data_IF_960934984465
#
_entry.id   IF_960934984465
#
_cell.length_a   1.000
_cell.length_b   1.000
_cell.length_c   1.000
_cell.angle_alpha   90.00
_cell.angle_beta   90.00
_cell.angle_gamma   90.00
#
_symmetry.space_group_name_H-M   'P 1'
#
loop_
_entity.id
_entity.type
_entity.pdbx_description
1 polymer ?
#
# COMPACT_ATOMS: atom_id res chain seq x y z
N UNK A 1 0.25 8.42 -24.40
CA UNK A 1 -1.10 7.69 -23.91
C UNK A 1 -1.32 8.39 -22.77
N UNK A 2 -2.93 8.01 -22.54
CA UNK A 2 -3.63 8.89 -21.29
C UNK A 2 -4.64 8.23 -20.74
N UNK A 3 -4.53 7.91 -19.35
CA UNK A 3 -5.04 7.03 -18.68
C UNK A 3 -5.22 7.71 -17.72
N UNK A 4 -6.99 7.28 -16.98
CA UNK A 4 -7.08 7.81 -15.86
C UNK A 4 -7.39 6.67 -14.87
N UNK A 5 -7.01 6.51 -13.93
CA UNK A 5 -6.66 5.60 -13.19
C UNK A 5 -6.74 5.74 -10.94
N UNK A 6 -7.50 4.91 -10.94
CA UNK A 6 -7.80 5.09 -9.45
C UNK A 6 -6.00 4.95 -8.59
N UNK A 7 -5.84 5.18 -7.63
CA UNK A 7 -4.42 5.10 -7.20
C UNK A 7 -4.83 3.99 -6.07
N UNK A 8 -3.64 2.92 -6.14
CA UNK A 8 -3.80 2.09 -5.18
C UNK A 8 -2.60 2.34 -4.07
N UNK A 9 -1.74 2.32 -4.64
CA UNK A 9 -0.45 2.81 -3.43
C UNK A 9 0.35 3.58 -4.26
N UNK A 10 1.67 4.47 -3.57
CA UNK A 10 2.32 4.97 -3.57
C UNK A 10 4.04 4.66 -3.40
N UNK A 11 4.90 4.26 -4.12
CA UNK A 11 6.48 3.84 -3.69
C UNK A 11 7.53 4.89 -4.52
N UNK A 12 8.58 5.17 -3.16
CA UNK A 12 9.55 6.04 -3.78
C UNK A 12 10.50 4.87 -4.27
N UNK A 13 11.35 4.88 -5.20
CA UNK A 13 12.11 4.06 -6.36
C UNK A 13 13.96 5.14 -6.38
N UNK A 14 14.88 4.35 -6.08
CA UNK A 14 15.91 5.35 -6.20
C UNK A 14 16.10 4.83 -7.82
N UNK A 15 16.62 6.29 -8.72
CA UNK A 15 17.61 5.59 -10.08
C UNK A 15 18.05 6.75 -10.54
N UNK A 16 18.70 6.59 -11.13
CA UNK A 16 20.14 7.34 -12.00
C UNK A 16 19.91 7.97 -12.48
N UNK A 17 19.70 9.62 -12.58
CA UNK A 17 18.86 10.17 -12.95
C UNK A 17 19.86 11.65 -13.48
N UNK A 18 20.42 11.73 -14.72
CA UNK A 18 21.65 12.58 -15.26
C UNK A 18 22.81 12.15 -14.26
N UNK A 19 23.03 11.00 -14.09
CA UNK A 19 23.94 10.54 -13.72
C UNK A 19 24.60 10.61 -11.82
N UNK A 20 22.93 10.99 -11.27
CA UNK A 20 23.18 11.26 -10.02
C UNK A 20 22.05 10.22 -9.70
N UNK A 21 22.01 9.59 -8.20
CA UNK A 21 21.26 8.37 -7.41
C UNK A 21 19.40 9.74 -7.32
N UNK A 22 18.65 9.92 -7.85
CA UNK A 22 17.56 10.75 -7.23
C UNK A 22 16.55 8.94 -6.92
N UNK A 23 15.66 10.03 -6.18
CA UNK A 23 14.46 9.15 -5.72
C UNK A 23 13.29 9.55 -6.68
N UNK A 24 12.55 8.78 -7.46
CA UNK A 24 11.38 9.05 -8.24
C UNK A 24 10.17 8.26 -7.43
N UNK A 25 9.01 9.02 -7.49
CA UNK A 25 7.72 8.16 -7.37
C UNK A 25 7.66 7.40 -8.10
N UNK A 26 6.47 5.99 -8.27
CA UNK A 26 5.86 5.39 -8.63
C UNK A 26 4.64 5.49 -7.99
N UNK A 27 3.56 5.34 -8.73
CA UNK A 27 2.59 5.10 -8.30
C UNK A 27 1.40 4.31 -9.36
N UNK A 28 0.97 3.27 -8.33
CA UNK A 28 0.16 2.58 -9.03
C UNK A 28 -1.22 2.67 -9.08
N UNK A 29 -1.91 1.76 -10.09
CA UNK A 29 -3.42 2.13 -10.29
C UNK A 29 -4.33 1.66 -11.06
N UNK A 30 -5.38 1.74 -11.03
CA UNK A 30 -6.39 0.68 -11.99
C UNK A 30 -7.00 1.82 -12.83
N UNK A 31 -7.46 1.24 -14.14
CA UNK A 31 -8.47 2.22 -14.72
C UNK A 31 -10.21 2.19 -13.81
N UNK A 32 -10.59 2.84 -14.65
CA UNK A 32 -12.02 2.37 -14.28
C UNK A 32 -12.33 0.78 -15.07
N UNK A 33 -11.85 0.17 -15.82
CA UNK A 33 -11.83 -1.10 -16.44
C UNK A 33 -11.54 -2.20 -15.96
N UNK A 34 -10.44 -1.77 -14.86
CA UNK A 34 -9.67 -3.23 -14.24
C UNK A 34 -8.55 -3.18 -14.93
N UNK A 35 -7.99 -2.13 -15.90
CA UNK A 35 -6.96 -1.70 -16.15
C UNK A 35 -5.62 -1.46 -15.51
N UNK A 36 -4.59 -2.63 -14.89
CA UNK A 36 -3.36 -2.23 -13.93
C UNK A 36 -2.38 -1.30 -15.10
N UNK A 37 -2.13 -0.23 -14.04
CA UNK A 37 -0.93 1.01 -14.63
C UNK A 37 -0.33 1.02 -13.35
N UNK A 38 1.08 1.24 -14.05
CA UNK A 38 1.85 1.61 -13.08
C UNK A 38 2.32 2.70 -13.71
N UNK A 39 3.36 4.28 -12.86
CA UNK A 39 3.25 5.27 -13.21
C UNK A 39 4.67 5.97 -12.78
N UNK A 40 5.86 5.73 -13.45
CA UNK A 40 6.57 6.65 -13.12
C UNK A 40 6.42 8.18 -13.32
N UNK A 41 6.71 9.02 -12.08
CA UNK A 41 6.53 10.37 -12.36
C UNK A 41 7.62 11.25 -12.62
N UNK A 42 7.14 12.30 -12.98
CA UNK A 42 7.90 13.32 -13.63
C UNK A 42 8.70 13.58 -11.61
N UNK A 43 10.28 13.69 -12.20
CA UNK A 43 11.07 13.86 -10.73
C UNK A 43 10.83 15.46 -9.79
N UNK A 44 10.32 15.30 -8.41
CA UNK A 44 10.00 16.24 -7.69
C UNK A 44 11.36 16.09 -6.95
N UNK A 45 11.86 17.11 -6.60
CA UNK A 45 13.24 16.93 -5.39
C UNK A 45 12.63 17.34 -4.19
N UNK A 46 13.19 15.83 -3.02
CA UNK A 46 12.52 16.38 -1.70
C UNK A 46 13.05 17.92 -1.11
N UNK A 47 12.51 17.96 -0.43
CA UNK A 47 12.52 19.62 0.60
C UNK A 47 12.04 19.50 1.84
N UNK A 48 12.32 20.25 2.89
CA UNK A 48 11.47 20.61 4.11
C UNK A 48 11.78 21.77 4.27
N UNK A 49 11.45 22.82 4.88
CA UNK A 49 11.64 24.10 5.88
C UNK A 49 12.60 24.51 6.57
N UNK A 50 13.06 25.37 6.95
CA UNK A 50 13.73 26.21 8.56
C UNK A 50 13.26 27.38 9.01
N UNK A 51 12.68 28.04 9.53
CA UNK A 51 12.27 29.20 10.42
C UNK A 51 13.36 29.84 10.29
N UNK A 52 13.91 30.65 10.02
CA UNK A 52 14.20 31.71 9.85
C UNK A 52 16.09 31.25 10.62
N UNK A 53 16.39 30.83 9.76
CA UNK A 53 18.13 30.47 10.02
C UNK A 53 19.04 31.75 9.83
N UNK A 54 19.90 32.08 10.69
CA UNK A 54 20.82 32.77 10.81
C UNK A 54 21.93 32.56 9.19
N UNK A 55 22.09 33.87 9.13
CA UNK A 55 23.29 33.45 8.08
C UNK A 55 24.46 32.37 8.06
N UNK A 56 25.07 32.36 9.32
CA UNK A 56 26.36 31.27 9.52
C UNK A 56 25.16 29.70 8.76
N UNK A 57 24.18 29.91 9.42
CA UNK A 57 23.35 28.53 9.17
C UNK A 57 23.19 28.28 7.84
N UNK A 58 22.81 29.16 6.76
CA UNK A 58 22.83 29.42 5.25
C UNK A 58 23.90 28.71 4.88
N UNK A 59 25.20 29.50 5.34
CA UNK A 59 26.39 29.25 4.60
C UNK A 59 27.02 27.83 4.78
N UNK A 60 26.21 27.44 6.15
CA UNK A 60 26.68 25.63 5.85
C UNK A 60 26.13 25.02 5.12
N UNK A 61 24.68 25.22 4.95
CA UNK A 61 23.71 24.16 4.43
C UNK A 61 24.70 24.54 2.84
N UNK A 62 24.63 25.42 2.24
CA UNK A 62 25.06 26.12 1.07
C UNK A 62 26.78 24.95 0.73
N UNK A 63 27.21 24.73 1.91
CA UNK A 63 28.56 24.07 1.56
C UNK A 63 28.20 22.11 1.77
N UNK A 64 27.00 21.79 2.57
CA UNK A 64 26.80 20.47 2.01
C UNK A 64 26.33 19.86 1.11
N UNK A 65 27.48 18.79 0.85
CA UNK A 65 27.13 18.04 -0.47
C UNK A 65 25.88 17.27 -0.68
N UNK A 66 25.04 17.47 0.38
CA UNK A 66 23.75 16.92 0.68
C UNK A 66 22.62 17.58 0.35
N UNK A 67 22.89 18.82 0.03
CA UNK A 67 21.79 20.03 -0.32
C UNK A 67 22.09 20.53 -1.64
N UNK A 68 21.04 20.23 -2.69
CA UNK A 68 21.10 20.41 -3.90
C UNK A 68 20.84 22.18 -4.11
N UNK A 69 19.73 23.17 -3.36
CA UNK A 69 19.60 24.35 -3.58
C UNK A 69 18.86 24.92 -2.08
N UNK A 70 18.93 26.04 -1.84
CA UNK A 70 17.91 26.58 -1.05
C UNK A 70 17.04 27.83 -1.61
N UNK A 71 15.67 27.60 -1.25
CA UNK A 71 14.72 28.95 -1.86
C UNK A 71 14.53 29.83 -0.44
N UNK A 72 14.34 31.19 -0.53
CA UNK A 72 13.98 31.84 0.46
C UNK A 72 11.90 31.89 0.26
N UNK A 73 11.78 31.43 1.43
CA UNK A 73 10.12 31.79 1.01
C UNK A 73 9.66 32.53 2.81
N UNK A 74 8.43 32.92 2.54
CA UNK A 74 7.72 33.62 3.72
C UNK A 74 6.71 32.32 3.92
N UNK A 75 6.59 31.95 5.65
CA UNK A 75 5.29 30.95 5.79
C UNK A 75 4.64 32.07 7.15
N UNK A 76 3.32 31.46 7.03
CA UNK A 76 2.79 32.44 8.65
C UNK A 76 2.79 30.60 9.19
N UNK A 77 3.29 31.38 10.75
CA UNK A 77 3.46 30.37 10.87
C UNK A 77 3.36 30.56 12.78
N UNK A 78 2.51 30.27 13.45
CA UNK A 78 2.32 31.01 15.16
C UNK A 78 1.49 32.24 15.29
N UNK A 79 0.85 32.64 14.31
CA UNK A 79 0.44 33.92 14.27
C UNK A 79 0.93 34.76 13.40
N UNK A 80 2.19 34.82 12.97
CA UNK A 80 3.04 35.68 12.61
C UNK A 80 3.55 35.14 10.74
N UNK A 81 3.94 35.84 9.99
CA UNK A 81 4.94 35.47 8.53
C UNK A 81 6.13 35.82 9.19
N UNK A 82 6.76 34.78 8.82
CA UNK A 82 8.24 34.42 9.40
C UNK A 82 8.60 34.07 8.13
N UNK A 83 9.94 34.21 7.89
CA UNK A 83 11.29 33.96 6.94
C UNK A 83 11.49 32.98 7.60
N UNK A 84 11.21 32.16 6.17
CA UNK A 84 11.87 30.63 6.13
C UNK A 84 12.99 30.45 5.11
N UNK A 85 13.42 29.27 4.73
CA UNK A 85 14.60 28.67 3.94
C UNK A 85 13.98 27.68 3.74
N UNK A 86 13.65 27.24 2.06
CA UNK A 86 13.18 25.85 1.62
C UNK A 86 14.52 25.01 1.26
N UNK A 87 14.84 24.11 1.67
CA UNK A 87 16.05 23.22 1.67
C UNK A 87 15.91 22.37 1.05
N UNK A 88 16.11 22.12 0.12
CA UNK A 88 15.84 21.13 -1.29
C UNK A 88 17.08 20.33 -1.50
N UNK A 89 17.53 18.52 -0.96
CA UNK A 89 18.07 17.72 -1.43
C UNK A 89 18.45 16.84 -2.57
N UNK A 90 19.10 15.80 -2.20
CA UNK A 90 19.25 15.37 -3.26
C UNK A 90 18.63 13.92 -3.12
N UNK A 91 18.22 13.58 -2.32
CA UNK A 91 17.61 12.20 -1.67
C UNK A 91 16.61 12.78 -0.37
N UNK A 92 15.58 11.94 0.30
CA UNK A 92 14.70 12.04 1.41
C UNK A 92 15.44 11.53 2.33
N UNK A 93 16.23 10.21 2.47
CA UNK A 93 17.07 9.68 3.46
C UNK A 93 17.98 11.00 3.93
N UNK A 94 18.42 12.18 3.10
CA UNK A 94 19.17 13.25 3.46
C UNK A 94 18.88 14.16 4.68
N UNK A 95 17.58 14.71 4.38
CA UNK A 95 16.41 15.38 4.92
C UNK A 95 16.73 15.01 6.60
N UNK A 96 16.79 13.51 7.19
CA UNK A 96 17.01 13.36 8.38
C UNK A 96 18.21 13.81 8.84
N UNK A 97 19.33 14.10 8.41
CA UNK A 97 20.43 13.91 8.73
C UNK A 97 20.68 15.65 8.61
N UNK A 98 20.32 16.32 7.91
CA UNK A 98 19.83 17.76 8.28
C UNK A 98 19.16 18.44 9.23
N UNK A 99 17.51 17.74 9.08
CA UNK A 99 16.86 17.74 9.80
C UNK A 99 17.00 18.13 11.72
N UNK A 100 18.03 17.07 11.92
CA UNK A 100 18.27 16.54 13.10
C UNK A 100 19.29 17.72 13.29
N UNK A 101 20.46 18.07 12.61
CA UNK A 101 21.53 19.25 13.30
C UNK A 101 20.84 20.63 13.33
N UNK A 102 19.26 20.93 12.22
CA UNK A 102 19.13 22.16 12.36
C UNK A 102 18.38 22.44 13.91
N UNK A 103 17.97 21.44 14.51
CA UNK A 103 17.02 20.99 15.86
C UNK A 103 18.23 21.06 17.08
N UNK A 104 19.42 20.16 16.72
CA UNK A 104 20.10 20.82 17.74
C UNK A 104 20.95 22.08 17.96
N UNK A 105 20.44 22.42 17.05
CA UNK A 105 21.50 23.95 16.68
C UNK A 105 20.22 24.91 17.43
N UNK A 106 18.96 24.58 17.74
CA UNK A 106 18.16 25.36 17.82
C UNK A 106 16.93 25.91 16.90
N UNK A 107 16.94 25.18 16.06
CA UNK A 107 16.12 25.83 14.75
C UNK A 107 15.43 25.18 14.67
N UNK A 108 14.06 25.65 14.19
CA UNK A 108 12.19 24.96 13.86
C UNK A 108 12.56 24.61 12.69
N UNK A 109 12.96 22.99 12.30
CA UNK A 109 12.42 22.61 10.97
C UNK A 109 10.46 22.49 11.13
N UNK A 110 9.97 22.12 9.48
CA UNK A 110 9.03 22.13 9.44
C UNK A 110 8.91 21.12 7.92
N UNK A 111 7.53 20.18 8.21
CA UNK A 111 7.43 19.78 7.12
C UNK A 111 8.77 18.52 6.54
N UNK A 112 9.33 17.95 7.92
CA UNK A 112 10.69 17.20 7.13
C UNK A 112 10.48 15.94 7.67
N UNK A 113 9.06 15.61 8.12
CA UNK A 113 8.36 14.14 8.62
C UNK A 113 7.38 13.31 7.55
N UNK A 114 7.23 14.29 6.77
CA UNK A 114 6.39 13.94 5.49
C UNK A 114 6.97 13.31 4.64
N UNK A 115 6.39 11.87 4.63
CA UNK A 115 7.21 10.63 3.76
C UNK A 115 6.82 11.08 2.25
N UNK A 116 8.16 10.91 1.34
CA UNK A 116 8.76 11.60 0.24
C UNK A 116 7.32 11.06 -0.90
N UNK A 117 6.71 9.90 -0.95
CA UNK A 117 5.91 9.75 -1.81
C UNK A 117 4.60 10.64 -1.41
N UNK A 118 4.35 10.67 -0.17
CA UNK A 118 2.96 11.95 0.18
C UNK A 118 3.44 13.30 -0.29
N UNK A 119 4.91 13.49 -0.06
CA UNK A 119 4.99 14.93 -0.46
C UNK A 119 5.11 15.31 -1.96
N UNK A 120 5.16 14.33 -2.62
CA UNK A 120 4.75 14.10 -4.38
C UNK A 120 2.97 14.36 -4.18
N UNK A 121 2.63 13.42 -3.84
CA UNK A 121 1.42 13.45 -3.96
C UNK A 121 0.48 14.88 -3.58
N UNK A 122 0.50 15.62 -2.86
CA UNK A 122 0.78 16.68 -1.66
C UNK A 122 0.48 17.80 -3.13
N UNK A 123 1.98 18.34 -2.99
CA UNK A 123 2.35 19.22 -4.35
C UNK A 123 2.09 19.28 -5.34
N UNK A 124 1.41 18.20 -5.93
CA UNK A 124 1.09 17.98 -6.79
C UNK A 124 -0.48 18.27 -6.93
N UNK A 125 -1.51 18.18 -5.81
CA UNK A 125 -2.62 18.19 -5.71
C UNK A 125 -3.09 17.30 -6.09
N UNK A 126 -3.12 15.66 -5.61
CA UNK A 126 -3.26 14.75 -6.44
C UNK A 126 -3.99 14.03 -5.41
N UNK A 127 -5.38 13.39 -6.08
CA UNK A 127 -6.73 13.04 -4.96
C UNK A 127 -6.60 11.29 -5.45
N UNK A 128 -7.42 10.55 -5.17
CA UNK A 128 -7.49 9.16 -5.09
C UNK A 128 -7.63 8.87 -6.41
N UNK A 129 -7.76 9.55 -7.63
CA UNK A 129 -7.77 9.18 -9.01
C UNK A 129 -6.91 10.24 -9.60
N UNK A 130 -6.55 9.91 -10.38
CA UNK A 130 -5.91 10.65 -11.03
C UNK A 130 -5.54 10.98 -12.83
N UNK A 131 -5.18 11.64 -13.73
CA UNK A 131 -5.02 11.45 -15.39
C UNK A 131 -3.35 11.63 -15.20
N UNK A 132 -2.88 10.65 -16.22
CA UNK A 132 -1.82 10.57 -16.38
C UNK A 132 -1.44 10.77 -18.03
N UNK A 133 -0.64 11.57 -18.32
CA UNK A 133 0.05 11.65 -19.62
C UNK A 133 1.47 11.34 -19.63
N UNK A 134 1.51 10.47 -21.25
CA UNK A 134 2.73 10.30 -21.39
C UNK A 134 3.02 8.77 -21.94
N UNK A 135 4.50 8.08 -22.19
CA UNK A 135 4.87 7.07 -22.84
C UNK A 135 4.43 5.75 -22.05
N UNK A 136 4.59 5.01 -22.83
CA UNK A 136 4.27 3.50 -22.22
C UNK A 136 5.21 2.92 -23.00
N UNK A 137 5.95 2.72 -21.24
CA UNK A 137 7.78 1.70 -21.71
C UNK A 137 7.41 0.42 -20.85
N UNK A 138 8.12 -0.63 -22.25
CA UNK A 138 8.01 -1.73 -22.21
C UNK A 138 9.36 -2.08 -20.85
N UNK A 139 8.58 -2.66 -19.77
CA UNK A 139 9.86 -2.90 -18.59
C UNK A 139 9.34 -4.23 -18.11
N UNK A 140 10.35 -5.12 -18.77
CA UNK A 140 9.73 -6.69 -18.02
C UNK A 140 9.86 -7.01 -16.61
N UNK A 141 10.61 -6.15 -15.87
CA UNK A 141 10.17 -5.84 -14.47
C UNK A 141 8.67 -5.66 -13.87
N UNK A 142 8.29 -5.24 -14.75
CA UNK A 142 6.32 -4.92 -14.55
C UNK A 142 5.31 -6.02 -14.93
N UNK A 143 4.54 -6.31 -14.03
CA UNK A 143 3.40 -7.13 -14.25
C UNK A 143 2.29 -6.59 -14.91
N UNK A 144 2.46 -5.05 -15.05
CA UNK A 144 1.74 -4.44 -15.99
C UNK A 144 1.99 -3.34 -16.43
N UNK A 145 1.13 -2.74 -17.06
CA UNK A 145 1.53 -1.35 -18.40
C UNK A 145 2.33 -0.31 -17.17
N UNK A 146 3.73 0.07 -17.80
CA UNK A 146 4.75 0.94 -17.27
C UNK A 146 4.34 2.75 -18.07
N UNK A 147 3.81 3.61 -17.43
CA UNK A 147 3.94 4.90 -18.00
C UNK A 147 4.74 5.93 -17.71
N UNK A 148 5.81 6.28 -18.23
CA UNK A 148 6.54 7.32 -18.09
C UNK A 148 6.16 8.63 -18.29
N UNK A 149 5.97 8.99 -16.91
CA UNK A 149 4.80 9.85 -17.44
C UNK A 149 5.05 11.69 -17.29
N UNK A 150 4.63 12.49 -18.53
CA UNK A 150 5.20 13.87 -18.91
C UNK A 150 4.03 14.59 -17.86
N UNK A 151 2.55 14.01 -17.40
CA UNK A 151 2.60 15.52 -16.86
C UNK A 151 1.09 14.27 -15.58
N UNK A 152 1.22 14.37 -14.62
CA UNK A 152 0.17 13.50 -13.72
C UNK A 152 -0.83 14.76 -13.08
N UNK A 153 -2.20 14.32 -13.00
CA UNK A 153 -3.02 15.89 -12.94
C UNK A 153 -4.00 14.75 -12.13
N UNK A 154 -5.09 16.04 -11.03
CA UNK A 154 -5.98 14.79 -10.38
C UNK A 154 -7.34 14.95 -11.55
N UNK A 155 -7.82 13.86 -11.10
CA UNK A 155 -8.77 13.51 -12.02
C UNK A 155 -10.02 13.76 -10.89
N UNK A 156 -11.59 13.70 -11.28
CA UNK A 156 -12.76 13.17 -10.68
C UNK A 156 -12.90 11.99 -10.06
N UNK A 157 -13.77 11.72 -9.26
CA UNK A 157 -13.37 10.32 -8.38
C UNK A 157 -14.33 9.24 -9.05
N UNK A 158 -14.18 8.03 -9.43
CA UNK A 158 -14.38 7.30 -9.90
C UNK A 158 -14.80 5.64 -9.84
N UNK A 159 -15.41 4.68 -9.46
CA UNK A 159 -15.32 3.78 -8.49
C UNK A 159 -14.53 2.71 -9.89
N UNK A 160 -13.38 1.70 -9.56
CA UNK A 160 -12.54 0.99 -10.71
C UNK A 160 -13.29 -0.41 -10.27
N UNK A 161 -13.32 -0.82 -11.10
CA UNK A 161 -13.26 -2.20 -11.41
C UNK A 161 -12.15 -3.02 -11.20
N UNK A 162 -11.93 -3.84 -9.59
CA UNK A 162 -10.77 -4.36 -9.31
C UNK A 162 -10.79 -5.76 -9.20
N UNK A 163 -9.77 -6.05 -10.33
CA UNK A 163 -9.26 -7.74 -10.25
C UNK A 163 -9.03 -8.36 -8.85
N UNK A 164 -9.57 -9.19 -7.96
CA UNK A 164 -9.75 -9.37 -6.41
C UNK A 164 -8.96 -10.86 -6.37
N UNK A 165 -7.70 -11.19 -6.27
CA UNK A 165 -7.69 -12.90 -5.64
C UNK A 165 -7.97 -12.99 -3.98
N UNK A 166 -9.41 -13.68 -4.19
CA UNK A 166 -9.03 -13.95 -2.54
C UNK A 166 -8.15 -15.62 -2.11
N UNK A 167 -7.58 -15.74 -1.37
CA UNK A 167 -6.74 -16.96 -0.95
C UNK A 167 -6.85 -17.37 0.71
N UNK A 168 -6.58 -18.54 0.79
CA UNK A 168 -7.01 -19.75 1.91
C UNK A 168 -6.06 -20.63 2.38
N UNK A 169 -5.27 -21.07 3.13
CA UNK A 169 -4.20 -22.00 3.08
C UNK A 169 -4.46 -23.11 4.39
N UNK A 170 -4.34 -24.53 4.11
CA UNK A 170 -4.32 -25.57 5.11
C UNK A 170 -3.24 -25.94 4.99
N UNK A 171 -2.90 -26.47 5.93
CA UNK A 171 -1.44 -26.73 6.88
C UNK A 171 -1.23 -27.40 7.87
N UNK A 172 -0.70 -28.51 8.08
CA UNK A 172 0.14 -29.02 8.66
C UNK A 172 0.10 -28.11 10.16
N UNK A 173 -0.88 -28.62 11.42
CA UNK A 173 -1.23 -28.49 12.69
C UNK A 173 -0.06 -28.55 13.29
N UNK A 174 0.86 -29.34 13.51
CA UNK A 174 2.26 -29.41 14.15
C UNK A 174 3.48 -29.38 13.09
N UNK A 175 3.46 -29.55 12.44
CA UNK A 175 4.72 -29.10 11.35
C UNK A 175 4.89 -27.90 10.58
N UNK A 176 3.23 -27.31 10.59
CA UNK A 176 3.04 -26.14 9.85
C UNK A 176 3.22 -25.66 8.39
N UNK A 177 3.57 -27.28 7.98
CA UNK A 177 4.06 -27.04 6.38
C UNK A 177 2.50 -27.12 5.70
N UNK A 178 2.67 -26.48 4.27
CA UNK A 178 1.54 -25.95 3.53
C UNK A 178 1.02 -27.68 2.93
N UNK A 179 0.09 -27.72 3.41
CA UNK A 179 -0.66 -28.94 2.46
C UNK A 179 -0.99 -28.07 0.98
N UNK A 180 -2.44 -27.44 1.13
CA UNK A 180 -2.72 -26.42 -0.16
C UNK A 180 -3.16 -24.98 0.19
N UNK A 181 -3.11 -24.19 -0.93
CA UNK A 181 -3.05 -23.34 -0.68
C UNK A 181 -4.23 -23.12 -2.33
N UNK A 182 -5.48 -22.19 -1.99
CA UNK A 182 -6.86 -22.43 -2.83
C UNK A 182 -6.79 -21.16 -3.14
N UNK A 183 -7.00 -20.36 -4.35
CA UNK A 183 -7.13 -19.04 -4.70
C UNK A 183 -8.47 -18.97 -5.61
N UNK A 184 -9.14 -18.08 -5.82
CA UNK A 184 -9.68 -17.63 -6.85
C UNK A 184 -9.32 -16.01 -7.29
N UNK A 185 -10.01 -15.81 -8.25
CA UNK A 185 -9.90 -14.47 -9.01
C UNK A 185 -11.11 -13.91 -9.48
N UNK A 186 -11.95 -12.68 -9.16
CA UNK A 186 -13.09 -12.27 -9.60
C UNK A 186 -12.64 -10.65 -9.87
N UNK A 187 -13.61 -10.50 -10.78
CA UNK A 187 -13.97 -9.38 -11.30
C UNK A 187 -15.43 -8.75 -11.63
N UNK A 188 -16.10 -7.67 -11.30
CA UNK A 188 -17.59 -7.48 -11.81
C UNK A 188 -18.06 -8.50 -12.59
N UNK A 189 -17.39 -9.14 -13.60
CA UNK A 189 -18.11 -10.24 -14.02
C UNK A 189 -18.40 -11.45 -13.66
N UNK A 190 -17.65 -11.74 -12.61
CA UNK A 190 -17.45 -12.71 -11.94
C UNK A 190 -15.94 -12.87 -11.90
N UNK A 191 -16.39 -15.02 -11.33
CA UNK A 191 -14.77 -15.30 -11.43
C UNK A 191 -14.67 -15.86 -12.18
N UNK A 192 -13.22 -15.51 -12.85
CA UNK A 192 -12.61 -15.71 -13.71
C UNK A 192 -11.57 -16.95 -13.87
N UNK A 193 -11.22 -16.99 -12.44
CA UNK A 193 -10.48 -18.37 -12.44
C UNK A 193 -10.32 -19.05 -10.69
N UNK A 194 -10.25 -20.36 -10.49
CA UNK A 194 -10.52 -20.76 -9.05
C UNK A 194 -9.33 -21.84 -9.54
N UNK A 195 -8.25 -22.05 -8.18
CA UNK A 195 -7.66 -23.07 -8.30
C UNK A 195 -7.05 -23.71 -7.16
N UNK A 196 -6.44 -24.95 -6.57
CA UNK A 196 -6.15 -25.39 -5.69
C UNK A 196 -4.48 -25.64 -5.79
N UNK A 197 -3.56 -24.95 -5.10
CA UNK A 197 -1.94 -25.31 -5.51
C UNK A 197 -1.81 -26.42 -4.41
N UNK A 198 -1.52 -27.86 -4.51
CA UNK A 198 -1.04 -28.73 -3.93
C UNK A 198 0.23 -29.34 -4.35
N UNK A 199 1.09 -30.36 -3.21
CA UNK A 199 1.66 -30.79 -3.90
C UNK A 199 2.93 -31.14 -2.80
N UNK A 200 4.44 -30.46 -3.71
CA UNK A 200 5.32 -30.41 -2.94
C UNK A 200 5.34 -28.71 -2.28
N UNK A 201 5.61 -28.71 -1.35
CA UNK A 201 5.39 -27.13 -0.50
C UNK A 201 6.07 -26.20 -1.16
N UNK A 202 7.74 -26.09 -1.56
CA UNK A 202 8.02 -25.52 -2.41
C UNK A 202 7.54 -25.25 -3.90
N UNK A 203 6.70 -25.67 -4.46
CA UNK A 203 5.93 -26.11 -5.55
C UNK A 203 4.69 -24.83 -5.43
N UNK A 204 4.35 -25.28 -4.60
CA UNK A 204 3.01 -24.30 -3.94
C UNK A 204 3.26 -23.10 -4.00
N UNK A 205 4.38 -22.49 -3.42
CA UNK A 205 4.21 -21.37 -3.13
C UNK A 205 5.12 -20.29 -4.22
N UNK A 206 5.90 -21.05 -4.89
CA UNK A 206 6.11 -20.95 -6.74
C UNK A 206 5.10 -20.04 -7.42
N UNK A 207 4.17 -21.12 -7.20
CA UNK A 207 3.35 -21.40 -8.26
C UNK A 207 2.12 -20.36 -7.62
N UNK A 208 1.73 -20.09 -6.49
CA UNK A 208 1.24 -19.02 -6.30
C UNK A 208 1.88 -17.45 -6.17
N UNK A 209 3.12 -17.20 -6.20
CA UNK A 209 3.98 -15.95 -6.61
C UNK A 209 3.77 -15.74 -7.96
N UNK A 210 3.64 -17.22 -9.03
CA UNK A 210 3.53 -16.98 -10.38
C UNK A 210 2.06 -17.07 -10.46
N UNK A 211 0.95 -17.26 -10.00
CA UNK A 211 -0.37 -16.92 -10.14
C UNK A 211 -0.80 -15.65 -9.70
N UNK A 212 0.12 -14.59 -9.05
CA UNK A 212 -0.08 -13.39 -8.45
C UNK A 212 0.04 -12.87 -9.48
N UNK A 213 1.58 -13.07 -9.79
CA UNK A 213 2.24 -12.11 -11.01
C UNK A 213 1.40 -12.37 -12.89
N UNK A 214 0.45 -13.12 -13.13
CA UNK A 214 0.17 -13.63 -14.20
C UNK A 214 -1.33 -13.08 -14.28
N UNK A 215 -2.26 -13.63 -13.09
CA UNK A 215 -3.07 -12.79 -13.09
C UNK A 215 -3.40 -11.13 -12.60
N UNK A 216 -2.27 -10.70 -12.32
CA UNK A 216 -2.12 -9.47 -12.39
C UNK A 216 -3.91 -8.32 -10.86
N UNK A 217 -4.07 -9.34 -9.73
CA UNK A 217 -4.85 -8.90 -9.21
C UNK A 217 -4.77 -7.15 -8.20
N UNK A 218 -5.66 -6.44 -8.43
CA UNK A 218 -5.61 -5.06 -7.22
C UNK A 218 -5.80 -5.20 -6.32
N UNK A 219 -6.33 -6.62 -5.78
CA UNK A 219 -6.44 -6.36 -4.26
C UNK A 219 -5.98 -8.08 -4.05
N UNK A 220 -5.55 -8.30 -2.94
CA UNK A 220 -5.08 -9.68 -2.26
C UNK A 220 -6.20 -9.86 -0.87
N UNK A 221 -7.33 -10.84 -0.81
CA UNK A 221 -7.42 -10.79 -0.07
C UNK A 221 -7.57 -12.34 1.28
N UNK A 222 -8.65 -13.03 1.60
CA UNK A 222 -8.71 -13.60 2.35
C UNK A 222 -9.38 -13.35 3.89
N UNK A 223 -9.51 -14.38 4.99
CA UNK A 223 -10.46 -14.25 6.03
C UNK A 223 -9.08 -14.97 7.20
N UNK A 224 -8.50 -13.36 7.82
CA UNK A 224 -7.72 -13.12 8.76
C UNK A 224 -6.05 -13.58 8.26
N UNK A 225 -5.89 -13.51 6.77
CA UNK A 225 -4.54 -13.56 5.99
C UNK A 225 -3.62 -12.41 6.73
N UNK A 226 -3.69 -11.65 7.14
CA UNK A 226 -3.01 -10.42 7.79
C UNK A 226 -2.42 -11.28 9.16
N UNK A 227 -2.69 -11.80 9.58
CA UNK A 227 -2.65 -12.12 11.17
C UNK A 227 -1.89 -13.50 11.39
N UNK A 228 -2.42 -14.68 9.69
CA UNK A 228 -2.26 -15.72 9.38
C UNK A 228 -1.42 -16.28 8.57
N UNK A 229 -2.02 -16.39 7.54
CA UNK A 229 -1.62 -17.00 6.39
C UNK A 229 -0.10 -16.35 5.69
N UNK A 230 -0.47 -15.17 5.22
CA UNK A 230 1.10 -13.86 4.85
C UNK A 230 1.72 -14.45 6.05
N UNK A 231 1.91 -14.21 6.85
CA UNK A 231 2.42 -14.95 8.11
C UNK A 231 3.37 -16.47 7.89
N UNK A 232 2.70 -17.20 7.50
CA UNK A 232 2.82 -18.53 7.17
C UNK A 232 3.42 -18.76 6.22
N UNK A 233 3.24 -17.59 4.89
CA UNK A 233 4.05 -18.00 3.57
C UNK A 233 5.12 -17.31 3.91
N UNK A 234 5.35 -16.34 4.45
CA UNK A 234 6.57 -15.61 4.65
C UNK A 234 7.42 -16.37 5.69
N UNK A 235 7.29 -17.25 6.66
CA UNK A 235 8.07 -18.33 6.99
C UNK A 235 7.85 -19.62 6.27
N UNK A 236 7.29 -20.00 5.40
CA UNK A 236 7.61 -21.53 4.74
C UNK A 236 8.96 -21.04 3.59
N UNK A 237 8.39 -19.38 2.68
CA UNK A 237 9.02 -19.04 1.92
C UNK A 237 10.87 -19.47 2.14
N UNK A 238 10.90 -18.47 3.66
CA UNK A 238 12.24 -18.52 4.24
C UNK A 238 12.72 -19.88 4.66
N UNK A 239 12.09 -21.12 4.45
CA UNK A 239 12.64 -22.12 4.86
C UNK A 239 12.95 -23.00 3.66
N UNK A 240 11.99 -22.70 2.29
CA UNK A 240 12.10 -22.50 1.05
C UNK A 240 13.51 -22.63 -0.10
N UNK A 241 13.58 -20.89 0.80
CA UNK A 241 14.71 -19.80 0.38
C UNK A 241 13.83 -19.29 -1.24
N UNK A 242 12.58 -19.40 -0.97
CA UNK A 242 11.92 -18.48 -1.71
C UNK A 242 11.37 -17.35 -1.73
N UNK A 243 11.91 -16.38 -2.67
CA UNK A 243 11.38 -14.68 -2.39
C UNK A 243 9.94 -14.72 -2.78
N UNK A 244 8.92 -14.48 -1.96
CA UNK A 244 7.06 -13.53 -2.20
C UNK A 244 7.43 -11.93 -3.23
N UNK A 245 7.99 -12.06 -4.40
CA UNK A 245 7.63 -11.20 -5.37
C UNK A 245 6.48 -10.82 -5.70
N UNK A 246 5.79 -10.61 -4.71
CA UNK A 246 4.20 -10.35 -5.12
C UNK A 246 4.03 -8.68 -5.63
N UNK A 247 4.60 -7.92 -5.39
CA UNK A 247 4.94 -6.34 -5.94
C UNK A 247 4.56 -6.56 -7.59
N UNK A 248 3.90 -5.81 -7.95
CA UNK A 248 3.79 -5.40 -9.55
C UNK A 248 5.17 -5.25 -10.08
N UNK A 249 5.93 -4.35 -9.33
CA UNK A 249 7.18 -4.23 -9.84
C UNK A 249 8.29 -5.47 -9.47
N UNK A 250 7.78 -6.79 -9.20
CA UNK A 250 8.25 -8.26 -8.51
C UNK A 250 9.42 -7.62 -7.04
N UNK A 251 9.20 -6.12 -6.22
CA UNK A 251 9.22 -6.02 -5.18
C UNK A 251 8.78 -7.84 -3.98
N UNK A 252 9.68 -7.66 -2.99
CA UNK A 252 9.21 -8.72 -2.08
C UNK A 252 7.95 -8.13 -0.98
N UNK A 253 6.83 -8.89 -1.11
CA UNK A 253 6.01 -8.09 0.39
C UNK A 253 6.66 -7.73 1.54
N UNK A 254 6.88 -6.86 2.32
CA UNK A 254 6.20 -6.29 3.57
C UNK A 254 5.99 -5.87 4.37
N UNK A 255 6.21 -6.54 5.89
CA UNK A 255 5.00 -6.10 7.01
C UNK A 255 5.26 -5.33 7.79
N UNK A 256 5.57 -4.06 7.50
CA UNK A 256 5.72 -2.79 7.89
C UNK A 256 5.71 -2.54 9.39
N UNK A 257 4.35 -2.90 9.85
CA UNK A 257 3.48 -2.79 11.72
C UNK A 257 3.10 -4.44 11.37
N UNK A 258 2.82 -4.86 13.16
CA UNK A 258 1.59 -6.18 13.22
C UNK A 258 1.23 -6.81 12.09
N UNK A 259 -0.53 -6.47 11.70
CA UNK A 259 -1.20 -6.79 10.39
C UNK A 259 -1.60 -6.07 9.53
N UNK A 260 -0.32 -5.06 9.23
CA UNK A 260 -0.20 -4.02 7.81
C UNK A 260 0.89 -4.56 6.66
N UNK A 261 0.37 -5.12 6.23
CA UNK A 261 1.59 -5.67 4.55
C UNK A 261 1.21 -4.66 3.76
N UNK A 262 2.57 -4.40 2.71
CA UNK A 262 2.77 -3.63 1.43
C UNK A 262 2.89 -4.41 0.60
N UNK A 263 2.55 -4.60 -0.19
CA UNK A 263 2.73 -4.91 -1.81
C UNK A 263 2.71 -3.92 -2.69
N UNK A 264 3.75 -3.98 -3.38
CA UNK A 264 3.84 -2.65 -4.40
C UNK A 264 2.77 -2.46 -5.55
N UNK A 265 1.94 -1.37 -5.39
CA UNK A 265 1.09 -1.56 -6.67
C UNK A 265 -0.47 -2.48 -7.14
N UNK A 266 -0.74 -3.55 -5.24
CA UNK A 266 -1.23 -3.59 -4.74
C UNK A 266 -1.75 -3.68 -3.33
N UNK A 267 -3.31 -3.72 -3.14
CA UNK A 267 -3.70 -3.43 -1.99
C UNK A 267 -3.86 -5.20 -0.92
N UNK A 268 -3.83 -5.16 0.00
CA UNK A 268 -4.15 -6.44 1.28
C UNK A 268 -4.79 -5.83 1.83
N UNK A 269 -5.91 -6.74 1.59
CA UNK A 269 -7.62 -6.20 2.87
C UNK A 269 -7.57 -7.35 3.48
N UNK A 270 -7.87 -7.84 4.56
CA UNK A 270 -7.97 -8.50 4.90
C UNK A 270 -9.42 -8.41 5.33
N UNK A 271 -10.76 -9.56 5.41
CA UNK A 271 -11.81 -9.90 5.18
C UNK A 271 -12.14 -9.93 7.02
N UNK A 272 -11.37 -10.67 7.59
CA UNK A 272 -11.96 -10.62 8.58
C UNK A 272 -12.08 -9.42 9.43
N UNK A 273 -10.65 -8.29 9.38
CA UNK A 273 -10.53 -7.20 9.80
C UNK A 273 -11.38 -6.06 9.94
N UNK A 274 -12.15 -6.28 8.20
CA UNK A 274 -12.99 -5.37 7.42
C UNK A 274 -14.13 -5.60 8.40
N UNK A 275 -14.70 -6.99 8.85
CA UNK A 275 -15.79 -7.62 9.48
C UNK A 275 -16.04 -7.08 10.69
N UNK A 276 -14.74 -7.38 11.49
CA UNK A 276 -14.80 -6.91 13.18
C UNK A 276 -14.65 -5.11 13.51
N UNK A 277 -14.49 -4.55 12.34
CA UNK A 277 -14.04 -2.94 12.21
C UNK A 277 -15.68 -2.37 12.20
N UNK A 278 -16.30 -3.32 10.71
CA UNK A 278 -18.12 -2.57 10.51
C UNK A 278 -19.13 -3.33 10.92
N UNK A 279 -18.73 -4.56 11.10
CA UNK A 279 -20.08 -4.98 11.74
C UNK A 279 -19.86 -5.65 13.02
N UNK A 280 -18.56 -5.85 13.96
CA UNK A 280 -18.42 -6.33 14.91
C UNK A 280 -19.39 -7.37 15.22
N UNK A 281 -19.36 -7.96 14.62
CA UNK A 281 -20.05 -9.42 15.29
C UNK A 281 -19.63 -10.06 16.62
N UNK A 282 -20.72 -11.40 17.06
CA UNK A 282 -20.71 -11.44 18.21
C UNK A 282 -19.06 -12.80 18.48
N UNK A 283 -19.55 -13.69 16.97
CA UNK A 283 -18.65 -14.42 16.45
C UNK A 283 -18.04 -14.01 15.65
N UNK A 284 -16.28 -14.14 15.58
CA UNK A 284 -15.83 -13.97 14.24
C UNK A 284 -14.70 -14.64 13.75
N UNK A 285 -15.09 -15.75 13.70
CA UNK A 285 -15.23 -17.26 12.81
C UNK A 285 -15.58 -16.96 11.77
N UNK A 286 -15.23 -17.31 10.39
CA UNK A 286 -15.43 -17.10 8.90
C UNK A 286 -16.99 -18.02 8.86
N UNK A 287 -17.38 -19.21 9.51
CA UNK A 287 -18.15 -20.40 9.50
C UNK A 287 -19.61 -18.98 9.93
N UNK A 288 -19.58 -18.68 11.29
CA UNK A 288 -20.38 -17.54 11.93
C UNK A 288 -20.29 -16.70 11.12
N UNK A 289 -19.66 -15.61 10.55
CA UNK A 289 -19.69 -14.75 9.98
C UNK A 289 -20.72 -14.56 8.50
N UNK A 290 -20.12 -15.91 7.77
CA UNK A 290 -20.70 -16.60 6.77
C UNK A 290 -22.19 -17.15 6.94
N UNK A 291 -22.73 -17.57 7.68
CA UNK A 291 -23.85 -17.56 8.20
C UNK A 291 -24.97 -16.35 8.49
N UNK A 292 -23.98 -15.47 9.24
CA UNK A 292 -24.96 -14.57 9.78
C UNK A 292 -25.06 -13.47 8.45
N UNK A 293 -24.02 -13.17 7.57
CA UNK A 293 -24.33 -12.25 6.60
C UNK A 293 -24.55 -12.86 5.12
N UNK A 294 -24.55 -14.39 4.72
CA UNK A 294 -25.09 -14.72 3.64
C UNK A 294 -25.75 -15.64 3.91
N UNK A 295 -26.33 -16.30 4.78
CA UNK A 295 -27.11 -17.56 5.26
C UNK A 295 -26.27 -18.78 4.82
N UNK A 296 -25.10 -19.18 4.56
CA UNK A 296 -24.36 -20.28 4.31
C UNK A 296 -23.90 -20.69 5.28
N UNK A 297 -23.78 -21.90 5.46
CA UNK A 297 -23.17 -23.10 6.84
C UNK A 297 -21.70 -23.36 5.83
N UNK A 298 -21.20 -23.95 6.43
CA UNK A 298 -20.11 -24.80 6.19
C UNK A 298 -20.75 -25.68 6.80
N UNK A 299 -19.54 -27.12 6.45
CA UNK A 299 -19.94 -28.54 7.00
C UNK A 299 -18.95 -29.13 6.14
N UNK A 300 -18.52 -30.08 6.78
CA UNK A 300 -17.65 -31.34 6.31
C UNK A 300 -15.85 -31.44 6.21
N UNK A 301 -15.10 -30.53 6.91
CA UNK A 301 -13.69 -30.54 7.87
C UNK A 301 -13.41 -30.01 8.95
N UNK A 302 -13.25 -30.80 9.80
CA UNK A 302 -12.69 -29.83 11.39
C UNK A 302 -11.36 -29.71 11.60
N UNK A 303 -11.06 -27.94 11.40
CA UNK A 303 -9.79 -27.44 11.56
C UNK A 303 -8.69 -27.90 12.54
N UNK A 304 -9.83 -28.60 13.64
CA UNK A 304 -8.80 -29.12 14.75
C UNK A 304 -8.24 -30.42 14.84
N UNK A 305 -8.69 -30.81 13.21
CA UNK A 305 -8.47 -32.51 13.02
C UNK A 305 -7.59 -32.35 11.64
N UNK A 306 -6.57 -31.50 11.56
CA UNK A 306 -6.54 -30.77 9.63
C UNK A 306 -5.29 -31.98 9.60
N UNK A 307 -4.40 -32.60 10.47
CA UNK A 307 -3.39 -33.80 10.07
C UNK A 307 -4.29 -35.15 9.59
N UNK A 308 -4.95 -35.39 10.40
CA UNK A 308 -5.89 -36.59 9.86
C UNK A 308 -6.79 -36.35 9.11
N UNK A 309 -7.65 -35.06 8.49
CA UNK A 309 -8.52 -34.75 7.76
C UNK A 309 -7.35 -34.80 6.31
N UNK A 310 -6.46 -34.28 6.56
CA UNK A 310 -5.71 -34.10 4.96
C UNK A 310 -5.09 -35.56 4.56
N UNK A 311 -4.87 -36.38 6.00
CA UNK A 311 -4.08 -37.76 5.08
C UNK A 311 -5.52 -38.62 4.72
N UNK A 312 -6.97 -38.68 5.31
CA UNK A 312 -7.87 -39.64 4.88
C UNK A 312 -8.80 -38.89 3.84
N UNK A 313 -8.67 -37.61 3.46
CA UNK A 313 -9.84 -36.91 2.79
C UNK A 313 -8.94 -35.85 2.26
N UNK A 314 -7.57 -35.44 1.29
CA UNK A 314 -7.31 -34.73 0.75
C UNK A 314 -8.20 -33.65 0.02
N UNK A 315 -8.79 -34.34 -0.45
CA UNK A 315 -9.70 -34.29 -1.74
C UNK A 315 -10.69 -33.12 -1.21
N UNK A 316 -11.20 -33.78 0.39
CA UNK A 316 -11.98 -32.81 0.82
C UNK A 316 -11.66 -31.62 1.30
N UNK A 317 -10.26 -31.39 1.95
CA UNK A 317 -9.32 -30.13 2.32
C UNK A 317 -9.28 -29.40 1.34
N UNK A 318 -9.14 -29.89 0.23
CA UNK A 318 -8.68 -28.85 -0.91
C UNK A 318 -10.02 -28.19 -1.18
N UNK A 319 -10.91 -28.97 -1.50
CA UNK A 319 -12.75 -28.08 -1.38
C UNK A 319 -13.20 -27.68 -0.39
N UNK A 320 -12.79 -27.61 0.68
CA UNK A 320 -12.98 -26.67 1.83
C UNK A 320 -11.92 -25.69 1.70
N UNK A 321 -10.86 -25.47 1.75
CA UNK A 321 -9.67 -24.30 1.30
C UNK A 321 -10.06 -23.76 0.10
N UNK A 322 -11.01 -23.65 -1.05
CA UNK A 322 -11.34 -23.15 -2.15
C UNK A 322 -12.60 -22.41 -1.59
N UNK A 323 -13.24 -22.79 -0.90
CA UNK A 323 -14.94 -22.32 0.08
C UNK A 323 -14.56 -21.62 0.81
N UNK A 324 -13.68 -21.28 1.90
CA UNK A 324 -13.21 -20.43 2.38
C UNK A 324 -12.61 -19.43 1.91
N UNK A 325 -11.81 -19.51 0.71
CA UNK A 325 -11.11 -18.24 -0.04
C UNK A 325 -12.72 -17.50 -1.06
N UNK A 326 -13.81 -18.22 -1.17
CA UNK A 326 -15.01 -17.98 -1.83
C UNK A 326 -15.62 -17.37 -1.05
N UNK A 327 -15.63 -17.33 0.32
CA UNK A 327 -16.42 -17.00 0.97
C UNK A 327 -16.10 -15.64 2.10
N UNK A 328 -14.58 -15.51 1.87
CA UNK A 328 -14.45 -14.35 2.29
C UNK A 328 -14.04 -13.44 1.75
N UNK A 329 -14.07 -13.72 0.24
CA UNK A 329 -14.37 -12.41 -0.88
C UNK A 329 -15.87 -12.18 -1.11
N UNK A 330 -16.79 -12.99 -0.70
CA UNK A 330 -18.29 -12.87 -0.46
C UNK A 330 -18.56 -12.09 0.36
N UNK A 331 -17.86 -12.15 1.59
CA UNK A 331 -18.26 -11.45 2.83
C UNK A 331 -17.52 -9.92 2.75
N UNK A 332 -16.29 -9.70 1.73
CA UNK A 332 -16.23 -8.60 1.74
C UNK A 332 -16.86 -7.67 0.79
N UNK A 333 -17.08 -8.49 -0.51
CA UNK A 333 -18.36 -7.64 -1.14
C UNK A 333 -19.61 -7.50 -0.59
N UNK A 334 -20.35 -8.22 0.63
CA UNK A 334 -21.65 -8.00 0.52
C UNK A 334 -21.28 -6.90 2.28
N UNK A 335 -20.20 -6.66 2.45
CA UNK A 335 -20.11 -5.39 3.61
C UNK A 335 -19.38 -4.42 2.77
N UNK A 336 -19.31 -4.16 1.60
CA UNK A 336 -19.00 -2.88 0.51
C UNK A 336 -18.09 -2.51 0.94
N UNK A 337 -17.13 -2.45 1.93
CA UNK A 337 -15.65 -2.34 1.86
C UNK A 337 -15.06 -1.45 0.83
N UNK A 338 -14.93 -2.52 -0.25
CA UNK A 338 -14.65 -1.67 -1.44
C UNK A 338 -14.68 -0.28 -2.03
N UNK A 339 -16.55 -0.16 -1.88
CA UNK A 339 -16.87 0.76 -2.55
C UNK A 339 -16.90 2.09 -1.64
N UNK A 340 -17.04 1.64 -0.16
CA UNK A 340 -16.90 2.59 0.87
C UNK A 340 -15.55 3.47 0.60
N UNK A 341 -14.11 2.76 0.73
CA UNK A 341 -12.97 3.12 1.04
C UNK A 341 -12.71 3.87 -0.31
N UNK A 342 -12.81 3.37 -1.42
CA UNK A 342 -12.92 4.38 -2.85
C UNK A 342 -13.47 5.55 -2.95
N UNK A 343 -14.54 5.28 -2.05
CA UNK A 343 -14.82 6.77 -2.24
C UNK A 343 -14.73 8.02 -0.85
N UNK A 344 -13.93 7.07 0.30
CA UNK A 344 -12.88 7.69 1.13
C UNK A 344 -11.79 8.01 0.74
N UNK A 345 -11.06 7.39 -0.31
CA UNK A 345 -9.91 8.00 -0.97
C UNK A 345 -10.34 8.78 -2.10
N UNK A 346 -11.51 8.86 -2.46
CA UNK A 346 -11.46 10.10 -3.49
C UNK A 346 -11.59 11.63 -2.61
N UNK A 347 -12.82 11.40 -0.97
CA UNK A 347 -12.52 12.41 -0.25
C UNK A 347 -11.56 13.05 0.61
N UNK A 348 -10.59 12.24 1.01
CA UNK A 348 -9.10 12.06 1.37
C UNK A 348 -8.12 12.96 0.54
N UNK A 349 -8.29 12.42 -0.52
CA UNK A 349 -6.97 12.69 -1.83
C UNK A 349 -6.04 12.37 -1.18
N UNK A 350 -6.09 10.47 -0.85
CA UNK A 350 -5.42 9.75 -0.80
C UNK A 350 -5.50 8.41 -1.78
N UNK A 351 -4.34 7.13 -2.02
CA UNK A 351 -4.21 5.68 -2.24
C UNK A 351 -5.65 4.72 -1.66
N UNK A 352 -5.82 4.02 -2.14
CA UNK A 352 -6.81 2.94 -1.50
C UNK A 352 -6.35 2.46 -0.08
N UNK A 353 -5.26 1.86 -0.80
CA UNK A 353 -4.26 1.51 0.71
C UNK A 353 -4.15 2.56 1.97
N UNK A 354 -3.74 3.65 1.63
CA UNK A 354 -3.15 4.34 2.83
C UNK A 354 -4.92 5.08 3.32
N UNK A 355 -6.10 4.41 2.78
CA UNK A 355 -7.26 4.92 3.53
C UNK A 355 -7.64 3.63 3.92
N UNK A 356 -7.93 2.69 3.71
CA UNK A 356 -8.54 1.40 4.01
C UNK A 356 -7.83 0.52 5.20
N UNK A 357 -6.07 0.98 4.87
CA UNK A 357 -5.61 0.17 5.92
C UNK A 357 -4.96 1.25 7.12
N UNK A 358 -5.17 2.39 6.13
CA UNK A 358 -4.10 3.95 7.25
C UNK A 358 -5.43 4.35 8.19
N UNK A 359 -4.99 5.51 9.09
CA UNK A 359 -5.55 5.61 10.33
C UNK A 359 -6.29 7.18 9.82
N UNK A 360 -7.38 7.29 10.54
CA UNK A 360 -8.24 8.81 10.38
C UNK A 360 -7.41 10.43 10.50
N UNK A 361 -6.05 10.32 11.39
CA UNK A 361 -5.14 11.60 11.08
C UNK A 361 -5.31 11.59 10.04
N UNK A 362 -4.46 10.34 9.06
CA UNK A 362 -3.39 11.00 8.14
C UNK A 362 -4.41 11.09 6.67
N UNK A 363 -5.51 10.90 6.87
CA UNK A 363 -6.72 11.01 5.92
C UNK A 363 -6.87 12.98 5.99
N UNK A 364 -7.18 13.38 7.29
CA UNK A 364 -7.35 14.50 7.63
C UNK A 364 -6.08 15.56 7.61
N UNK A 365 -4.89 15.26 7.23
CA UNK A 365 -3.36 15.46 7.71
C UNK A 365 -3.36 15.96 6.42
N UNK A 366 -3.83 14.86 4.95
CA UNK A 366 -3.73 14.89 3.90
C UNK A 366 -4.94 16.20 3.12
N UNK A 367 -5.11 16.58 3.75
CA UNK A 367 -6.51 17.69 3.17
C UNK A 367 -5.40 18.92 3.92
N UNK A 368 -5.51 19.00 5.28
CA UNK A 368 -4.95 20.46 6.13
C UNK A 368 -3.27 20.71 5.57
N UNK A 369 -2.62 19.67 5.08
CA UNK A 369 -1.19 20.35 4.92
C UNK A 369 -1.54 20.78 2.94
N UNK A 370 -2.42 20.20 2.92
CA UNK A 370 -2.30 20.70 1.48
C UNK A 370 -3.21 21.74 1.24
N UNK A 371 -4.01 22.12 2.14
CA UNK A 371 -4.61 23.49 2.11
C UNK A 371 -3.91 24.43 2.67
N UNK A 372 -2.44 24.39 4.07
CA UNK A 372 -1.71 25.12 4.40
C UNK A 372 -0.56 25.29 3.53
N UNK A 373 0.01 24.45 2.90
CA UNK A 373 0.95 24.52 1.67
C UNK A 373 0.38 26.09 0.73
N UNK A 374 -0.89 25.93 -0.18
CA UNK A 374 -1.64 26.31 -0.82
C UNK A 374 -1.84 28.16 -0.46
N UNK A 375 -1.75 27.89 1.16
CA UNK A 375 -1.87 29.15 1.58
C UNK A 375 -0.47 29.68 2.27
N UNK A 376 0.32 29.02 1.60
CA UNK A 376 1.64 29.42 2.75
C UNK A 376 1.59 29.39 4.02
N UNK A 377 1.33 28.93 4.45
CA UNK A 377 1.39 28.27 6.08
C UNK A 377 2.06 27.10 6.63
N UNK A 378 3.26 27.11 7.39
CA UNK A 378 4.07 26.59 7.53
C UNK A 378 3.41 25.31 8.69
N UNK A 379 3.91 23.85 7.60
CA UNK A 379 3.61 23.31 8.30
C UNK A 379 4.71 22.18 9.81
N UNK A 380 3.49 21.96 10.96
CA UNK A 380 4.72 21.68 11.77
C UNK A 380 5.07 20.12 11.59
N UNK A 381 6.00 20.06 11.89
CA UNK A 381 6.35 18.00 12.34
C UNK A 381 5.28 17.43 13.37
N UNK A 382 5.31 16.64 13.46
CA UNK A 382 4.34 15.53 14.18
C UNK A 382 5.31 15.75 15.56
N UNK A 383 4.50 15.94 16.35
CA UNK A 383 5.27 16.14 17.91
C UNK A 383 5.20 14.36 18.86
N UNK A 384 5.88 13.55 18.66
CA UNK A 384 6.16 12.26 19.42
C UNK A 384 6.42 12.86 20.47
N UNK A 385 5.27 13.24 21.66
CA UNK A 385 6.06 13.64 23.10
C UNK A 385 5.28 11.64 23.49
N UNK A 386 6.22 10.75 24.00
CA UNK A 386 5.76 9.95 24.20
C UNK A 386 4.28 9.59 25.38
N UNK A 387 3.12 9.72 25.22
CA UNK A 387 2.74 9.57 26.76
C UNK A 387 2.57 8.99 27.63
N UNK A 388 3.38 9.92 28.77
CA UNK A 388 3.70 9.04 29.97
C UNK A 388 2.25 8.66 30.36
N UNK A 389 1.43 7.41 29.62
CA UNK A 389 0.64 6.85 30.73
C UNK A 389 1.25 6.34 31.95
#
# INVERSE_FOLDING_TARGET
VEYSIRLLNSAPHTEVVDGVDRTIVYLYGTTKEGEAIAVRTPLLMPYFQVVEPTKDIIKKLKKDDNVESLEEEDLWIDGEVKKCTRIITTQPNKIYKIKDWLKNNGFKPLSADIPFHYRYIYDNNLGGCITVEGKEVNDRNFTCKLVDATSVKPCEGFEADFRILSFDIENSIFERTIYCLSFCIKDSKGYIHEETLHGKERDILKDFVSAVSKFDPDIITGYNIDGYDLPLLVERAEVHRINLDLGRDNSVIEQKMQRFWRVEGRVVIDAWWNVKREIRPRQESLNAVAKELLGKEKHDVNPKKMDEEWKNRPEKVMDYCLEDAKLALEILEHIMVLQKYQHIGSVSMLPLDDVINGITSMMIDSLMIRFADSRGIGVPMTNRKKRTG
#
